data_IF_992118286760
#
_entry.id   IF_992118286760
#
_cell.length_a   1.000
_cell.length_b   1.000
_cell.length_c   1.000
_cell.angle_alpha   90.00
_cell.angle_beta   90.00
_cell.angle_gamma   90.00
#
_symmetry.space_group_name_H-M   'P 1'
#
loop_
_entity.id
_entity.type
_entity.pdbx_description
1 polymer ?
#
# COMPACT_ATOMS: atom_id res chain seq x y z
N UNK A 1 9.92 -52.77 -3.41
CA UNK A 1 9.62 -51.70 -2.60
C UNK A 1 9.84 -50.00 -3.08
N UNK A 2 8.83 -49.83 -3.88
CA UNK A 2 8.69 -48.64 -4.54
C UNK A 2 8.14 -47.44 -3.75
N UNK A 3 9.56 -46.68 -3.16
CA UNK A 3 9.08 -45.56 -2.70
C UNK A 3 8.41 -44.42 -3.20
N UNK A 4 6.54 -44.14 -3.39
CA UNK A 4 6.29 -43.39 -4.08
C UNK A 4 6.25 -42.11 -3.84
N UNK A 5 6.63 -41.18 -4.21
CA UNK A 5 6.89 -39.50 -4.08
C UNK A 5 5.41 -38.86 -4.41
N UNK A 6 4.11 -38.42 -3.71
CA UNK A 6 3.51 -37.44 -3.74
C UNK A 6 3.91 -36.70 -4.77
N UNK A 7 3.27 -36.28 -5.73
CA UNK A 7 3.48 -35.22 -6.26
C UNK A 7 2.54 -33.84 -5.67
N UNK A 8 3.49 -33.23 -5.19
CA UNK A 8 2.97 -32.05 -4.05
C UNK A 8 2.31 -30.97 -5.14
N UNK A 9 0.65 -30.82 -5.59
CA UNK A 9 0.76 -30.19 -6.68
C UNK A 9 0.05 -29.05 -5.88
N UNK A 10 0.86 -27.58 -5.21
CA UNK A 10 0.67 -26.26 -4.66
C UNK A 10 -0.11 -24.99 -5.26
N UNK A 11 -0.63 -25.17 -6.50
CA UNK A 11 -1.18 -23.92 -7.21
C UNK A 11 -2.12 -22.70 -6.69
N UNK A 12 -3.06 -23.30 -6.07
CA UNK A 12 -4.11 -23.04 -5.83
C UNK A 12 -4.60 -22.36 -4.38
N UNK A 13 -4.08 -23.61 -3.54
CA UNK A 13 -5.09 -23.05 -2.17
C UNK A 13 -4.83 -21.84 -1.17
N UNK A 14 -3.43 -21.61 -1.68
CA UNK A 14 -2.69 -20.29 -0.86
C UNK A 14 -3.60 -18.93 -1.31
N UNK A 15 -4.06 -18.98 -2.56
CA UNK A 15 -4.80 -18.21 -3.47
C UNK A 15 -5.87 -17.74 -2.82
N UNK A 16 -6.59 -19.41 -2.54
CA UNK A 16 -8.07 -19.29 -2.77
C UNK A 16 -7.90 -18.85 -0.89
N UNK A 17 -7.34 -18.91 0.07
CA UNK A 17 -7.23 -18.40 1.37
C UNK A 17 -6.99 -16.82 2.10
N UNK A 18 -5.92 -16.26 0.66
CA UNK A 18 -5.58 -14.83 0.87
C UNK A 18 -7.29 -14.16 -0.14
N UNK A 19 -7.84 -14.44 -0.64
CA UNK A 19 -8.91 -14.12 -1.02
C UNK A 19 -10.46 -13.89 -0.17
N UNK A 20 -10.08 -15.04 0.67
CA UNK A 20 -11.31 -15.28 1.77
C UNK A 20 -10.85 -14.11 3.26
N UNK A 21 -9.13 -14.61 3.62
CA UNK A 21 -9.21 -13.54 4.10
C UNK A 21 -9.32 -11.77 4.04
N UNK A 22 -9.55 -11.69 2.51
CA UNK A 22 -9.66 -9.91 1.59
C UNK A 22 -11.20 -9.57 1.98
N UNK A 23 -11.94 -10.84 1.76
CA UNK A 23 -13.31 -10.61 1.88
C UNK A 23 -14.00 -10.61 3.69
N UNK A 24 -13.06 -11.16 4.50
CA UNK A 24 -13.25 -11.24 5.60
C UNK A 24 -12.70 -9.53 6.18
N UNK A 25 -11.30 -9.20 5.63
CA UNK A 25 -10.62 -7.60 6.15
C UNK A 25 -12.30 -7.23 5.43
N UNK A 26 -12.33 -7.04 4.43
CA UNK A 26 -13.58 -6.04 3.68
C UNK A 26 -15.11 -5.98 4.52
N UNK A 27 -15.24 -7.23 4.76
CA UNK A 27 -16.35 -7.16 5.71
C UNK A 27 -16.35 -6.35 6.77
N UNK A 28 -14.96 -6.58 7.33
CA UNK A 28 -14.86 -5.69 9.10
C UNK A 28 -14.14 -4.83 8.87
N UNK A 29 -14.03 -4.04 7.62
CA UNK A 29 -13.30 -2.70 7.48
C UNK A 29 -14.01 -1.34 7.90
N UNK A 30 -13.31 -1.09 8.79
CA UNK A 30 -13.36 0.43 9.19
C UNK A 30 -12.79 1.45 8.67
N UNK A 31 -12.91 1.96 7.19
CA UNK A 31 -12.57 3.17 6.58
C UNK A 31 -13.01 4.65 7.65
N UNK A 32 -12.51 5.57 7.58
CA UNK A 32 -12.98 6.73 8.03
C UNK A 32 -13.60 7.27 7.06
N UNK A 33 -14.36 8.50 7.02
CA UNK A 33 -14.54 9.64 6.45
C UNK A 33 -13.21 10.38 6.25
N UNK A 34 -12.43 10.73 4.83
CA UNK A 34 -11.22 11.52 4.56
C UNK A 34 -11.30 12.19 3.56
N UNK A 35 -10.80 13.70 3.09
CA UNK A 35 -10.34 14.30 2.45
C UNK A 35 -9.64 14.07 1.59
N UNK A 36 -9.84 14.76 0.46
CA UNK A 36 -9.05 14.52 -0.84
C UNK A 36 -7.34 14.43 -0.89
N UNK A 37 -7.09 15.04 0.34
CA UNK A 37 -5.36 15.28 1.09
C UNK A 37 -4.94 13.96 1.43
N UNK A 38 -5.97 13.25 2.43
CA UNK A 38 -5.55 12.36 2.84
C UNK A 38 -5.75 11.12 2.54
N UNK A 39 -6.65 10.59 0.90
CA UNK A 39 -7.02 9.81 0.07
C UNK A 39 -5.66 10.01 -0.19
N UNK A 40 -5.08 11.06 -0.99
CA UNK A 40 -3.93 11.23 -1.98
C UNK A 40 -2.64 10.59 -1.22
N UNK A 41 -2.83 10.68 0.06
CA UNK A 41 -1.70 10.79 1.15
C UNK A 41 -1.72 9.08 1.28
N UNK A 42 -2.71 8.49 1.32
CA UNK A 42 -2.94 7.22 1.78
C UNK A 42 -2.35 6.19 0.59
N UNK A 43 -3.07 6.80 -0.36
CA UNK A 43 -2.68 6.41 -1.68
C UNK A 43 -1.23 6.33 -2.09
N UNK A 44 -0.77 7.44 -2.08
CA UNK A 44 0.88 7.25 -1.94
C UNK A 44 1.77 6.62 -1.46
N UNK A 45 1.61 6.38 -0.34
CA UNK A 45 2.11 5.63 0.96
C UNK A 45 1.81 4.11 0.59
N UNK A 46 0.81 3.74 0.68
CA UNK A 46 0.46 2.46 0.58
C UNK A 46 1.03 1.68 -0.92
N UNK A 47 0.48 2.94 -2.23
CA UNK A 47 0.93 1.89 -3.11
C UNK A 47 2.96 2.14 -3.28
N UNK A 48 3.59 3.33 -2.64
CA UNK A 48 4.85 2.76 -2.70
C UNK A 48 5.46 1.67 -1.73
N UNK A 49 4.66 1.16 -0.71
CA UNK A 49 5.21 -0.01 -0.40
C UNK A 49 4.77 -1.04 -0.92
N UNK A 50 3.35 -1.23 -1.73
CA UNK A 50 3.05 -2.43 -2.36
C UNK A 50 3.96 -2.82 -3.92
N UNK A 51 4.21 -1.63 -4.24
CA UNK A 51 5.44 -1.72 -5.19
C UNK A 51 6.81 -2.56 -4.67
N UNK A 52 6.66 -2.79 -3.32
CA UNK A 52 8.01 -3.39 -2.75
C UNK A 52 8.00 -4.91 -3.04
N UNK A 53 8.99 -5.39 -2.97
CA UNK A 53 9.05 -7.05 -2.99
C UNK A 53 8.47 -7.52 -1.19
N UNK A 54 7.45 -8.27 -1.33
CA UNK A 54 6.73 -8.37 -0.29
C UNK A 54 6.41 -10.24 -0.43
N UNK A 55 7.07 -11.27 0.52
CA UNK A 55 7.52 -12.25 0.05
C UNK A 55 6.74 -13.28 1.59
N UNK A 56 6.04 -12.30 2.35
CA UNK A 56 4.85 -12.69 2.96
C UNK A 56 3.56 -12.23 2.82
N UNK A 57 2.61 -12.89 3.89
CA UNK A 57 1.05 -12.16 3.97
C UNK A 57 1.76 -10.69 4.97
N UNK A 58 1.28 -9.93 4.72
CA UNK A 58 1.43 -8.81 6.11
C UNK A 58 0.32 -8.96 6.43
N UNK A 59 -0.39 -8.62 7.86
CA UNK A 59 -1.82 -8.33 9.25
C UNK A 59 -1.57 -7.45 9.53
N UNK A 60 -2.44 -6.82 9.75
CA UNK A 60 -2.67 -5.72 10.34
C UNK A 60 -1.95 -5.42 12.16
N UNK A 61 -1.59 -4.56 12.26
CA UNK A 61 -1.08 -4.51 13.71
C UNK A 61 0.16 -4.93 14.03
N UNK A 62 1.09 -5.24 12.97
CA UNK A 62 2.13 -5.58 13.04
C UNK A 62 3.10 -4.76 12.36
N UNK A 63 4.37 -4.37 13.11
CA UNK A 63 4.98 -3.40 12.35
C UNK A 63 6.15 -4.31 10.97
N UNK A 64 6.75 -3.57 10.06
CA UNK A 64 7.73 -4.41 9.13
C UNK A 64 8.53 -3.54 8.88
N UNK A 65 9.40 -2.99 7.88
CA UNK A 65 10.45 -2.53 7.69
C UNK A 65 10.82 -2.48 6.22
N UNK A 66 10.81 -1.87 5.92
CA UNK A 66 11.23 -1.36 4.01
C UNK A 66 12.95 -0.96 4.54
N UNK A 67 13.49 -1.46 3.04
CA UNK A 67 14.50 -1.24 2.59
C UNK A 67 15.06 -1.20 1.25
N UNK A 68 16.05 -0.56 0.80
CA UNK A 68 16.24 -0.18 -0.79
C UNK A 68 17.03 -0.99 -0.80
N UNK A 69 17.60 -2.05 -1.38
CA UNK A 69 18.93 -2.47 -1.84
C UNK A 69 18.70 -3.13 -3.49
N UNK A 70 20.03 -2.77 -4.06
CA UNK A 70 20.41 -3.34 -5.82
C UNK A 70 18.65 -2.44 -6.28
N UNK A 71 18.47 -1.62 -6.20
CA UNK A 71 17.45 -0.53 -7.15
C UNK A 71 16.21 -0.99 -6.73
N UNK A 72 16.12 -1.92 -5.29
CA UNK A 72 14.80 -2.81 -5.27
C UNK A 72 14.11 -2.17 -3.94
N UNK A 73 13.33 -1.63 -3.85
CA UNK A 73 12.60 -1.60 -2.14
C UNK A 73 11.94 -3.29 -1.98
N UNK A 74 12.44 -3.50 -0.73
CA UNK A 74 11.86 -4.98 -0.25
C UNK A 74 11.06 -4.77 1.21
N UNK A 75 10.11 -5.07 1.44
CA UNK A 75 9.72 -4.94 2.75
C UNK A 75 10.19 -6.29 3.45
N UNK A 76 10.54 -6.29 4.83
CA UNK A 76 10.79 -7.36 5.60
C UNK A 76 10.30 -7.28 7.53
N UNK A 77 10.93 -8.15 7.74
CA UNK A 77 10.24 -8.54 9.09
C UNK A 77 11.35 -8.40 10.21
N UNK A 78 12.28 -8.44 9.31
CA UNK A 78 13.64 -8.00 10.11
C UNK A 78 13.55 -6.52 10.74
N UNK A 79 13.61 -6.18 11.69
CA UNK A 79 14.01 -4.67 12.20
C UNK A 79 15.78 -4.23 11.73
N UNK A 80 15.74 -3.10 11.40
CA UNK A 80 17.37 -3.11 11.41
C UNK A 80 18.44 -3.18 12.07
N UNK A 81 18.28 -3.05 13.77
CA UNK A 81 18.95 -3.32 14.31
C UNK A 81 19.33 -5.21 14.72
N UNK A 82 18.28 -5.94 14.07
CA UNK A 82 18.23 -7.39 14.05
C UNK A 82 19.23 -7.93 12.67
N UNK A 83 19.79 -7.22 11.94
CA UNK A 83 20.65 -7.94 10.85
C UNK A 83 21.30 -7.13 10.40
N UNK A 84 22.62 -7.68 9.58
CA UNK A 84 24.13 -6.73 9.46
C UNK A 84 23.16 -5.56 8.01
N UNK A 85 23.87 -4.54 7.97
CA UNK A 85 23.05 -3.23 6.97
C UNK A 85 23.69 -3.38 5.33
N UNK A 86 24.81 -4.29 5.94
CA UNK A 86 25.11 -4.94 4.60
C UNK A 86 24.18 -6.33 3.51
N UNK A 87 23.12 -6.88 4.39
CA UNK A 87 22.46 -7.94 4.02
C UNK A 87 20.87 -7.57 3.48
N UNK A 88 20.59 -6.16 4.20
CA UNK A 88 19.34 -5.95 4.41
C UNK A 88 19.62 -4.99 3.41
N UNK A 89 20.44 -3.86 3.39
CA UNK A 89 20.37 -2.39 2.51
C UNK A 89 20.23 -1.45 3.00
N UNK A 90 19.87 -0.41 2.40
CA UNK A 90 19.67 0.97 3.18
C UNK A 90 17.80 0.68 3.76
N UNK A 91 18.00 1.15 4.91
CA UNK A 91 17.33 1.20 5.81
C UNK A 91 15.97 2.64 5.34
N UNK A 92 14.56 2.40 5.01
CA UNK A 92 13.89 3.24 4.43
C UNK A 92 13.42 3.89 5.48
N UNK A 93 12.57 3.09 6.41
CA UNK A 93 11.69 3.34 7.54
C UNK A 93 10.64 1.84 8.32
N UNK A 94 10.19 2.35 8.85
CA UNK A 94 8.95 1.43 9.65
C UNK A 94 7.75 1.56 9.05
N UNK A 95 7.16 0.87 8.66
CA UNK A 95 5.66 0.44 8.18
C UNK A 95 4.92 -0.44 8.99
N UNK A 96 3.23 -0.28 8.60
CA UNK A 96 2.15 -0.71 9.48
C UNK A 96 1.26 -0.75 8.28
N UNK A 97 0.68 -1.88 8.41
CA UNK A 97 -0.50 -1.79 7.55
C UNK A 97 -1.97 -1.84 8.42
N UNK A 98 -2.52 -0.74 8.12
CA UNK A 98 -3.92 0.04 9.35
C UNK A 98 -4.87 -0.95 9.24
N UNK A 99 -5.85 -0.69 10.33
CA UNK A 99 -7.49 -1.37 10.21
C UNK A 99 -8.09 -1.15 9.17
N UNK A 100 -8.14 -0.06 8.31
CA UNK A 100 -8.89 0.27 7.06
C UNK A 100 -7.98 0.37 6.02
N UNK A 101 -6.99 -0.99 6.15
CA UNK A 101 -5.95 -1.43 5.31
C UNK A 101 -5.20 -0.64 4.00
N UNK A 102 -5.01 0.66 4.70
CA UNK A 102 -3.81 1.51 4.19
C UNK A 102 -2.95 1.31 4.75
N UNK A 103 -1.97 1.51 4.28
CA UNK A 103 -0.37 1.94 4.76
C UNK A 103 -0.02 2.72 5.21
N UNK A 104 0.77 2.89 6.75
CA UNK A 104 2.16 3.94 6.84
C UNK A 104 3.04 3.66 6.52
N UNK A 105 4.37 5.02 6.69
CA UNK A 105 5.71 4.53 7.01
C UNK A 105 5.79 5.92 7.46
N UNK A 106 6.82 5.25 8.56
CA UNK A 106 7.64 6.46 9.35
C UNK A 106 9.33 6.54 8.82
N UNK A 107 9.24 7.29 8.27
CA UNK A 107 11.23 7.33 7.90
C UNK A 107 11.93 7.05 8.88
N UNK A 108 12.80 6.40 8.36
CA UNK A 108 14.82 6.50 9.71
C UNK A 108 14.83 7.90 9.48
N UNK A 109 15.75 8.45 10.46
CA UNK A 109 16.30 9.46 10.49
C UNK A 109 17.30 9.85 9.32
N UNK A 110 17.76 9.03 9.17
CA UNK A 110 18.81 9.32 7.47
C UNK A 110 18.22 9.14 6.81
N UNK A 111 16.93 8.51 6.67
CA UNK A 111 16.32 9.04 4.85
C UNK A 111 15.05 10.41 5.26
N UNK A 112 15.04 10.73 6.57
CA UNK A 112 14.28 12.19 6.56
C UNK A 112 15.60 13.42 6.47
N UNK A 113 16.68 12.89 6.74
CA UNK A 113 17.53 13.75 6.65
C UNK A 113 18.20 14.51 5.38
N UNK A 114 17.78 13.23 4.37
CA UNK A 114 18.46 12.92 2.83
C UNK A 114 17.73 13.63 1.90
N UNK A 115 17.90 14.87 1.78
CA UNK A 115 17.64 15.83 0.36
C UNK A 115 17.01 14.72 -0.71
N UNK A 116 18.07 14.61 -1.00
CA UNK A 116 18.07 13.83 -2.34
C UNK A 116 16.95 12.97 -2.45
N UNK A 117 17.11 11.91 -1.79
CA UNK A 117 15.79 10.86 -1.39
C UNK A 117 14.42 11.64 -1.25
N UNK A 118 14.22 12.62 -0.63
CA UNK A 118 13.21 13.41 -0.20
C UNK A 118 12.63 14.47 -1.59
N UNK A 119 13.51 14.57 -2.43
CA UNK A 119 13.20 15.15 -3.38
C UNK A 119 12.74 13.94 -4.54
N UNK A 120 13.16 13.10 -4.59
CA UNK A 120 12.93 12.30 -5.48
C UNK A 120 11.36 11.09 -4.79
N UNK A 121 11.49 11.16 -3.61
CA UNK A 121 9.66 10.75 -3.18
C UNK A 121 8.87 11.90 -3.57
N UNK A 122 9.30 13.04 -3.49
CA UNK A 122 8.33 14.05 -3.45
C UNK A 122 7.77 14.44 -4.97
N UNK A 123 8.91 13.90 -5.73
CA UNK A 123 8.84 13.93 -7.39
C UNK A 123 7.62 12.71 -7.73
N UNK A 124 8.31 11.53 -7.01
CA UNK A 124 6.97 10.48 -7.54
C UNK A 124 5.51 10.96 -6.66
N UNK A 125 5.45 11.17 -5.51
CA UNK A 125 4.21 12.28 -5.37
C UNK A 125 3.22 12.84 -6.11
N UNK A 126 3.92 13.96 -6.31
CA UNK A 126 3.62 14.88 -7.33
C UNK A 126 3.18 14.11 -9.19
N UNK A 127 3.54 13.15 -9.31
CA UNK A 127 3.33 12.69 -10.92
C UNK A 127 2.02 11.88 -10.32
N UNK A 128 1.49 11.27 -8.93
CA UNK A 128 0.20 10.83 -8.74
C UNK A 128 -0.67 11.52 -8.38
N UNK A 129 -0.27 12.93 -8.31
CA UNK A 129 -1.12 14.13 -7.48
C UNK A 129 -1.56 14.35 -8.82
N UNK A 130 -0.75 14.69 -10.24
CA UNK A 130 -1.28 15.02 -11.34
C UNK A 130 -1.56 14.10 -12.12
N UNK A 131 -1.86 12.96 -11.72
CA UNK A 131 -2.87 12.11 -12.37
C UNK A 131 -4.61 11.93 -11.98
N UNK A 132 -4.20 11.77 -10.74
CA UNK A 132 -5.61 12.31 -9.82
C UNK A 132 -6.11 13.62 -10.42
N UNK A 133 -5.60 14.82 -10.51
CA UNK A 133 -6.16 15.67 -11.04
C UNK A 133 -6.14 15.93 -12.43
N UNK A 134 -6.00 14.67 -13.28
CA UNK A 134 -6.35 14.74 -14.58
C UNK A 134 -7.19 14.36 -14.92
N UNK A 135 -7.75 13.09 -13.95
CA UNK A 135 -9.26 12.21 -14.02
C UNK A 135 -9.52 12.73 -14.02
N UNK A 136 -11.17 12.05 -14.40
CA UNK A 136 -12.37 12.59 -14.75
C UNK A 136 -13.19 12.21 -13.24
N UNK A 137 -12.98 11.33 -12.48
CA UNK A 137 -12.91 10.64 -11.66
C UNK A 137 -12.31 9.84 -10.48
N UNK A 138 -11.78 10.62 -9.10
CA UNK A 138 -11.20 10.22 -8.77
C UNK A 138 -10.75 8.84 -8.42
N UNK A 139 -11.92 7.75 -8.53
CA UNK A 139 -12.11 6.25 -8.28
C UNK A 139 -11.53 5.64 -9.36
N UNK A 140 -11.58 6.20 -10.82
CA UNK A 140 -10.66 6.10 -11.69
C UNK A 140 -8.93 5.92 -12.07
N UNK A 141 -8.53 6.62 -11.03
CA UNK A 141 -6.83 6.29 -10.65
C UNK A 141 -6.63 5.10 -9.63
N UNK A 142 -7.53 4.60 -8.82
CA UNK A 142 -7.41 3.63 -7.90
C UNK A 142 -6.57 2.07 -8.31
N UNK A 143 -6.04 1.74 -8.03
CA UNK A 143 -5.53 0.50 -8.63
C UNK A 143 -6.45 -1.26 -7.96
N UNK A 144 -7.32 -1.12 -8.91
CA UNK A 144 -8.64 -2.42 -8.89
C UNK A 144 -7.81 -3.01 -9.25
N UNK A 145 -6.62 -3.25 -10.09
CA UNK A 145 -5.95 -4.02 -10.89
C UNK A 145 -4.87 -3.68 -11.40
N UNK A 146 -3.57 -4.56 -10.79
CA UNK A 146 -2.18 -4.28 -11.49
C UNK A 146 -1.36 -5.41 -11.57
N UNK A 147 -1.55 -5.83 -13.04
CA UNK A 147 -0.81 -7.15 -14.13
C UNK A 147 0.66 -7.34 -13.48
N UNK A 148 1.28 -6.41 -13.23
CA UNK A 148 2.58 -6.24 -13.28
C UNK A 148 3.15 -6.71 -11.80
N UNK A 149 2.24 -7.04 -10.78
CA UNK A 149 2.11 -6.43 -9.17
C UNK A 149 2.76 -8.38 -8.81
N UNK A 150 3.59 -8.74 -7.93
CA UNK A 150 3.34 -9.98 -7.44
C UNK A 150 2.14 -9.89 -6.76
N UNK A 151 1.55 -11.35 -6.32
CA UNK A 151 0.40 -12.10 -5.93
C UNK A 151 0.11 -11.22 -4.44
N UNK A 152 1.02 -11.55 -3.54
CA UNK A 152 0.56 -10.47 -2.55
C UNK A 152 -0.04 -8.52 -2.83
N UNK A 153 1.14 -8.35 -3.52
CA UNK A 153 0.64 -7.31 -3.79
C UNK A 153 -0.60 -6.67 -4.89
N UNK A 154 -0.67 -7.44 -5.46
CA UNK A 154 -2.23 -6.99 -6.41
C UNK A 154 -3.31 -7.31 -5.38
N UNK A 155 -2.99 -8.45 -4.41
CA UNK A 155 -4.80 -8.45 -3.77
C UNK A 155 -4.88 -7.41 -2.72
N UNK A 156 -3.85 -6.81 -1.69
CA UNK A 156 -3.29 -5.56 -1.41
C UNK A 156 -3.70 -4.27 -1.61
N UNK A 157 -3.69 -4.17 -3.10
CA UNK A 157 -4.21 -2.84 -3.57
C UNK A 157 -5.42 -3.50 -4.44
N UNK A 158 -6.23 -4.36 -4.11
CA UNK A 158 -7.70 -4.53 -4.56
C UNK A 158 -8.29 -4.05 -3.19
N UNK A 159 -7.61 -4.65 -2.13
CA UNK A 159 -8.41 -4.16 -0.96
C UNK A 159 -8.35 -2.39 0.04
N UNK A 160 -6.82 -1.63 -1.06
CA UNK A 160 -6.48 -0.29 -0.36
C UNK A 160 -8.00 0.42 -1.43
N UNK A 161 -7.76 -0.29 -3.01
CA UNK A 161 -8.76 0.58 -3.47
C UNK A 161 -10.25 0.56 -2.97
N UNK A 162 -10.67 -0.61 -2.13
CA UNK A 162 -11.86 -0.86 -1.70
C UNK A 162 -12.21 0.14 -0.51
N UNK A 163 -10.77 0.13 0.27
CA UNK A 163 -10.75 1.49 1.30
C UNK A 163 -11.11 2.68 1.42
N UNK A 164 -10.61 2.97 0.03
CA UNK A 164 -10.47 4.42 -0.21
C UNK A 164 -11.87 4.96 -0.95
N UNK A 165 -12.55 3.94 -1.71
CA UNK A 165 -13.52 3.82 -1.78
C UNK A 165 -14.76 4.15 -0.67
N UNK A 166 -14.73 3.30 -0.13
CA UNK A 166 -15.42 3.29 1.44
C UNK A 166 -15.26 4.83 1.83
N UNK A 167 -13.64 5.37 2.10
CA UNK A 167 -13.98 6.56 2.70
C UNK A 167 -13.95 7.83 2.15
N UNK A 168 -14.22 7.98 0.50
CA UNK A 168 -14.32 8.89 -0.05
C UNK A 168 -16.16 8.41 -0.36
N UNK A 169 -16.77 7.19 -0.16
CA UNK A 169 -18.33 7.65 -0.19
C UNK A 169 -18.95 7.77 1.70
N UNK A 170 -18.14 8.01 2.55
CA UNK A 170 -17.98 8.56 3.68
C UNK A 170 -18.71 10.14 4.11
N UNK A 171 -17.46 10.79 3.42
CA UNK A 171 -17.43 11.65 2.87
C UNK A 171 -17.88 12.43 2.05
N UNK A 172 -18.19 11.88 1.15
CA UNK A 172 -19.36 12.82 -0.19
C UNK A 172 -18.48 12.91 -1.26
N UNK A 173 -17.30 12.45 -1.17
CA UNK A 173 -16.18 12.80 -2.51
C UNK A 173 -16.52 11.77 -3.94
N UNK A 174 -16.79 10.51 -3.04
CA UNK A 174 -17.43 9.92 -4.64
C UNK A 174 -17.70 9.99 -5.69
N UNK A 175 -16.95 10.32 -6.68
CA UNK A 175 -17.28 9.97 -8.30
C UNK A 175 -17.14 11.40 -8.90
N UNK A 176 -16.32 12.22 -7.96
CA UNK A 176 -16.19 13.53 -8.20
C UNK A 176 -14.74 13.43 -8.61
N UNK A 177 -14.37 14.79 -9.42
CA UNK A 177 -12.74 14.89 -9.59
C UNK A 177 -12.07 15.76 -8.56
N UNK A 178 -10.83 15.84 -8.80
CA UNK A 178 -9.72 15.92 -7.96
C UNK A 178 -10.52 17.53 -6.93
N UNK A 179 -10.51 18.96 -7.62
CA UNK A 179 -10.89 20.13 -7.80
C UNK A 179 -12.10 19.65 -7.16
N UNK A 180 -13.07 19.20 -7.55
CA UNK A 180 -14.77 19.40 -6.90
C UNK A 180 -14.03 18.73 -5.34
N UNK A 181 -13.55 17.76 -5.26
CA UNK A 181 -14.04 16.95 -3.85
C UNK A 181 -13.10 17.70 -2.90
N UNK A 182 -11.42 18.48 -3.31
CA UNK A 182 -11.32 19.61 -2.65
C UNK A 182 -12.13 20.37 -2.18
N UNK A 183 -12.81 21.33 -2.99
CA UNK A 183 -13.84 22.61 -2.57
C UNK A 183 -14.95 21.87 -1.19
N UNK A 184 -15.45 20.59 -1.72
CA UNK A 184 -15.99 20.14 -0.19
C UNK A 184 -15.35 20.26 0.90
N UNK A 185 -14.18 20.05 0.91
CA UNK A 185 -13.91 19.95 2.31
C UNK A 185 -13.40 21.26 2.82
N UNK A 186 -13.46 22.45 2.17
CA UNK A 186 -13.43 23.70 2.60
C UNK A 186 -15.41 24.45 2.80
N UNK A 187 -16.17 23.47 2.31
CA UNK A 187 -17.31 24.01 2.62
C UNK A 187 -18.49 23.41 4.07
N UNK A 188 -17.09 22.49 4.72
CA UNK A 188 -17.80 21.57 6.18
C UNK A 188 -17.25 21.72 7.23
N UNK A 189 -16.46 23.18 6.97
CA UNK A 189 -15.43 23.34 8.23
C UNK A 189 -15.85 25.02 8.19
#
# INVERSE_FOLDING_TARGET
MSLMSKPANPQGKGSIAILETLQQAKTQLVASAKNIQQISSDLFTSLFILNSQIRFKPTTGQAYWLYLKDSQYRLSLIAPEQWSAIRSGRFIGACQLQLDLTWTLELSSDCANDSAFLQEIAARRRQLEEKLQQAEKIDDVLPVYLEALPYYSRVLASALAFSLKQSMQKSGILGLSFRQAEQRFFTTN
#
